data_IF_288727512210
#
_entry.id   IF_288727512210
#
_cell.length_a   1.000
_cell.length_b   1.000
_cell.length_c   1.000
_cell.angle_alpha   90.00
_cell.angle_beta   90.00
_cell.angle_gamma   90.00
#
_symmetry.space_group_name_H-M   'P 1'
#
loop_
_entity.id
_entity.type
_entity.pdbx_description
1 polymer ?
#
# COMPACT_ATOMS: atom_id res chain seq x y z
N UNK A 1 -7.90 -34.14 4.92
CA UNK A 1 -8.02 -33.07 4.12
C UNK A 1 -6.13 -33.78 3.23
N UNK A 2 -6.27 -33.45 1.84
CA UNK A 2 -5.40 -33.79 1.02
C UNK A 2 -4.28 -32.21 0.90
N UNK A 3 -3.54 -32.59 0.25
CA UNK A 3 -2.02 -31.33 0.51
C UNK A 3 -2.64 -30.51 -0.51
N UNK A 4 -3.24 -30.50 -1.61
CA UNK A 4 -3.93 -29.23 -2.33
C UNK A 4 -5.26 -29.17 -2.01
N UNK A 5 -6.05 -29.65 -0.93
CA UNK A 5 -7.35 -28.95 -0.12
C UNK A 5 -6.92 -27.91 1.19
N UNK A 6 -5.49 -28.42 1.26
CA UNK A 6 -4.68 -27.63 2.75
C UNK A 6 -4.45 -25.96 2.13
N UNK A 7 -3.56 -26.25 0.76
CA UNK A 7 -3.28 -24.76 0.20
C UNK A 7 -4.36 -24.48 -0.51
N UNK A 8 -5.33 -24.80 -0.84
CA UNK A 8 -6.70 -24.11 -1.46
C UNK A 8 -7.60 -23.28 -0.20
N UNK A 9 -7.75 -23.77 1.20
CA UNK A 9 -7.32 -23.04 2.23
C UNK A 9 -6.64 -21.82 2.29
N UNK A 10 -5.52 -22.57 2.57
CA UNK A 10 -4.14 -21.02 2.44
C UNK A 10 -4.47 -19.94 1.69
N UNK A 11 -4.70 -20.24 0.78
CA UNK A 11 -5.07 -19.29 -0.55
C UNK A 11 -6.64 -18.33 0.12
N UNK A 12 -8.15 -18.76 0.12
CA UNK A 12 -8.88 -18.75 0.20
C UNK A 12 -8.78 -17.80 1.35
N UNK A 13 -7.61 -17.72 2.44
CA UNK A 13 -7.32 -16.77 3.89
C UNK A 13 -7.01 -15.67 3.24
N UNK A 14 -5.46 -16.43 2.40
CA UNK A 14 -4.71 -14.86 1.43
C UNK A 14 -5.57 -14.21 1.05
N UNK A 15 -6.77 -14.37 0.11
CA UNK A 15 -7.48 -13.34 -0.99
C UNK A 15 -8.75 -12.88 0.43
N UNK A 16 -8.76 -13.53 1.32
CA UNK A 16 -9.97 -12.41 2.02
C UNK A 16 -9.12 -11.31 2.67
N UNK A 17 -7.40 -11.84 3.15
CA UNK A 17 -6.59 -10.26 3.69
C UNK A 17 -6.15 -9.42 2.74
N UNK A 18 -6.08 -10.32 1.32
CA UNK A 18 -6.30 -9.21 0.22
C UNK A 18 -6.73 -8.41 0.02
N UNK A 19 -8.55 -8.72 0.19
CA UNK A 19 -9.80 -7.68 0.11
C UNK A 19 -9.50 -6.60 1.18
N UNK A 20 -9.53 -6.70 2.73
CA UNK A 20 -9.50 -6.07 3.38
C UNK A 20 -7.55 -4.69 3.26
N UNK A 21 -7.09 -5.57 2.66
CA UNK A 21 -5.80 -4.24 2.39
C UNK A 21 -5.47 -4.07 1.35
N UNK A 22 -6.37 -4.15 0.59
CA UNK A 22 -6.07 -3.38 -1.11
C UNK A 22 -6.95 -2.15 -0.89
N UNK A 23 -8.33 -2.09 -0.27
CA UNK A 23 -8.80 -0.48 0.22
C UNK A 23 -8.12 0.54 0.85
N UNK A 24 -7.35 -0.03 1.69
CA UNK A 24 -6.08 0.36 3.00
C UNK A 24 -5.09 0.82 1.72
N UNK A 25 -4.94 -0.21 1.08
CA UNK A 25 -3.74 1.02 0.72
C UNK A 25 -3.77 1.95 -0.56
N UNK A 26 -5.26 1.83 -1.19
CA UNK A 26 -6.15 2.75 -2.02
C UNK A 26 -6.00 4.29 -1.28
N UNK A 27 -6.69 3.86 -0.32
CA UNK A 27 -7.06 4.99 0.71
C UNK A 27 -5.21 5.53 0.83
N UNK A 28 -4.20 4.78 0.97
CA UNK A 28 -2.69 5.41 1.67
C UNK A 28 -2.33 6.17 0.60
N UNK A 29 -2.36 5.51 -0.77
CA UNK A 29 -2.15 5.91 -2.14
C UNK A 29 -2.78 7.53 -2.43
N UNK A 30 -4.12 7.60 -2.20
CA UNK A 30 -4.97 8.69 -1.99
C UNK A 30 -4.41 9.45 -1.29
N UNK A 31 -3.80 9.44 0.29
CA UNK A 31 -3.62 10.30 0.93
C UNK A 31 -1.80 10.61 0.82
N UNK A 32 -1.17 10.08 0.40
CA UNK A 32 -0.04 10.35 -0.37
C UNK A 32 0.09 11.39 -1.29
N UNK A 33 -1.02 11.20 -2.25
CA UNK A 33 -1.17 11.99 -3.12
C UNK A 33 -1.61 13.48 -2.67
N UNK A 34 -2.64 13.74 -1.86
CA UNK A 34 -2.79 14.38 -0.83
C UNK A 34 -1.79 15.36 -0.20
N UNK A 35 -1.18 14.55 0.29
CA UNK A 35 0.25 15.33 1.05
C UNK A 35 1.44 16.03 0.05
N UNK A 36 1.74 15.13 -1.45
CA UNK A 36 2.37 15.51 -2.44
C UNK A 36 1.76 17.04 -2.95
N UNK A 37 1.07 17.26 -2.94
CA UNK A 37 -0.12 18.56 -3.38
C UNK A 37 0.44 19.45 -2.58
N UNK A 38 -0.09 19.41 -1.30
CA UNK A 38 0.55 20.10 -0.15
C UNK A 38 1.56 20.60 -0.25
N UNK A 39 2.56 19.86 -0.36
CA UNK A 39 4.00 20.09 -0.39
C UNK A 39 4.20 21.14 -1.76
N UNK A 40 3.69 20.87 -2.17
CA UNK A 40 3.85 21.87 -3.97
C UNK A 40 2.91 22.34 -3.64
N UNK A 41 2.19 22.52 -3.29
CA UNK A 41 0.90 24.29 -2.48
C UNK A 41 2.01 25.28 -2.12
N UNK A 42 2.54 24.58 -0.70
CA UNK A 42 3.42 25.36 0.21
C UNK A 42 4.46 26.27 -0.66
N UNK A 43 4.72 25.46 -1.34
CA UNK A 43 6.33 25.95 -2.16
C UNK A 43 6.53 26.61 -2.87
N UNK A 44 5.16 26.57 -3.52
CA UNK A 44 4.50 27.68 -4.43
C UNK A 44 3.98 29.44 -3.69
N UNK A 45 3.54 29.11 -2.59
CA UNK A 45 2.73 29.61 -1.80
C UNK A 45 4.11 30.70 -1.41
N UNK A 46 5.51 29.79 -0.88
CA UNK A 46 6.29 30.56 -0.39
C UNK A 46 6.78 31.89 -1.31
N UNK A 47 7.63 30.95 -2.47
CA UNK A 47 7.96 31.49 -3.14
C UNK A 47 7.74 32.91 -3.56
N UNK A 48 6.07 32.79 -3.87
CA UNK A 48 5.38 34.03 -4.12
C UNK A 48 5.00 35.07 -3.21
N UNK A 49 5.17 34.52 -1.78
CA UNK A 49 5.04 35.29 -0.78
C UNK A 49 6.46 35.83 0.44
N UNK A 50 7.20 34.96 0.18
CA UNK A 50 8.73 34.84 0.66
C UNK A 50 8.76 34.79 1.86
N UNK A 51 7.14 34.83 2.66
CA UNK A 51 6.86 34.37 3.95
C UNK A 51 6.45 33.22 4.80
N UNK A 52 6.93 32.14 5.26
CA UNK A 52 5.93 30.68 5.58
C UNK A 52 5.21 31.12 6.20
N UNK A 53 4.93 31.90 7.13
CA UNK A 53 3.62 32.42 8.08
C UNK A 53 2.23 32.78 6.94
N UNK A 54 2.62 33.34 6.03
CA UNK A 54 1.48 33.46 4.75
C UNK A 54 0.53 32.55 4.59
N UNK A 55 1.33 31.27 4.70
CA UNK A 55 1.13 30.20 4.00
C UNK A 55 0.35 29.02 4.94
N UNK A 56 0.23 29.38 6.46
CA UNK A 56 -0.79 28.60 7.35
C UNK A 56 -0.08 27.55 7.89
N UNK A 57 0.58 27.07 7.08
CA UNK A 57 1.88 26.14 7.69
C UNK A 57 3.05 26.13 8.05
N UNK A 58 3.99 25.71 8.72
CA UNK A 58 5.33 25.22 8.54
C UNK A 58 5.85 24.51 7.75
N UNK A 59 6.96 24.96 7.02
CA UNK A 59 8.11 23.43 6.45
C UNK A 59 8.22 22.09 6.54
N UNK A 60 7.94 21.96 8.03
CA UNK A 60 8.47 21.10 8.65
C UNK A 60 6.98 20.02 8.97
N UNK A 61 5.63 20.99 9.38
CA UNK A 61 4.71 20.47 9.19
C UNK A 61 4.06 19.89 8.09
N UNK A 62 4.07 20.21 6.87
CA UNK A 62 4.00 20.14 5.81
C UNK A 62 4.64 18.45 5.11
N UNK A 63 6.25 18.92 5.36
CA UNK A 63 7.20 17.19 5.27
C UNK A 63 6.77 16.25 6.24
N UNK A 64 6.55 16.57 7.26
CA UNK A 64 6.21 15.75 8.55
C UNK A 64 4.60 15.09 7.83
N UNK A 65 4.33 15.48 7.02
CA UNK A 65 2.50 14.82 6.98
C UNK A 65 2.78 14.27 5.82
N UNK A 66 3.50 14.61 4.66
CA UNK A 66 3.90 13.86 3.38
C UNK A 66 4.94 12.70 3.74
N UNK A 67 6.03 12.52 4.68
CA UNK A 67 6.80 11.88 5.32
C UNK A 67 5.98 10.67 6.02
N UNK A 68 5.02 10.53 6.67
CA UNK A 68 4.30 10.01 7.38
C UNK A 68 3.26 9.01 6.40
N UNK A 69 3.03 10.20 5.50
CA UNK A 69 1.69 9.60 4.23
C UNK A 69 2.20 8.53 3.40
N UNK A 70 3.61 9.12 3.22
CA UNK A 70 4.82 7.74 2.33
C UNK A 70 5.24 6.86 3.17
N UNK A 71 5.27 6.85 3.80
CA UNK A 71 5.80 5.21 5.02
C UNK A 71 4.47 4.39 5.15
N UNK A 72 3.29 5.14 5.43
CA UNK A 72 1.77 4.12 5.23
C UNK A 72 1.83 3.99 4.15
N UNK A 73 1.73 4.60 2.87
CA UNK A 73 1.91 4.07 1.56
C UNK A 73 2.70 2.58 1.43
N UNK A 74 3.84 3.10 1.66
CA UNK A 74 4.97 1.85 1.31
C UNK A 74 4.35 0.54 2.04
N UNK A 75 4.53 0.96 3.52
CA UNK A 75 3.99 -0.26 4.11
C UNK A 75 2.68 -0.74 4.29
N UNK A 76 1.59 -0.16 3.54
CA UNK A 76 0.47 -1.32 2.76
C UNK A 76 1.33 -1.44 1.47
N UNK A 77 1.60 -1.19 0.53
CA UNK A 77 2.48 -1.25 -0.67
C UNK A 77 3.12 -2.97 -0.32
N UNK A 78 3.84 -3.14 0.53
CA UNK A 78 4.45 -4.32 0.61
C UNK A 78 3.79 -5.23 0.90
N UNK A 79 2.40 -4.84 1.64
CA UNK A 79 1.57 -6.01 2.55
C UNK A 79 1.08 -7.04 1.61
N UNK A 80 0.83 -5.70 0.64
CA UNK A 80 -0.59 -6.24 -0.36
C UNK A 80 0.60 -7.07 -1.92
N UNK A 81 1.38 -6.41 -1.71
CA UNK A 81 2.36 -7.59 -2.67
C UNK A 81 2.90 -8.45 -2.25
N UNK A 82 3.14 -8.75 -0.62
CA UNK A 82 3.48 -10.12 -0.69
C UNK A 82 2.60 -11.00 -0.18
N UNK A 83 1.65 -10.21 -0.09
CA UNK A 83 0.33 -11.84 -0.26
C UNK A 83 0.12 -11.79 -1.95
N UNK A 84 -0.07 -10.93 -2.95
CA UNK A 84 0.14 -11.34 -4.13
C UNK A 84 1.36 -12.61 -4.63
N UNK A 85 2.50 -12.07 -4.53
CA UNK A 85 3.55 -13.33 -4.34
C UNK A 85 3.20 -14.46 -3.78
N UNK A 86 2.82 -14.42 -2.74
CA UNK A 86 2.44 -15.73 -1.76
C UNK A 86 1.74 -16.77 -2.55
N UNK A 87 0.18 -16.09 -2.96
CA UNK A 87 -1.22 -16.25 -3.68
C UNK A 87 -0.18 -16.94 -5.23
N UNK A 88 0.66 -16.26 -6.27
CA UNK A 88 1.24 -16.65 -6.99
C UNK A 88 1.92 -18.19 -6.55
N UNK A 89 2.50 -18.42 -5.83
CA UNK A 89 3.31 -19.03 -5.59
C UNK A 89 2.71 -20.69 -4.96
N UNK A 90 1.14 -20.14 -4.15
CA UNK A 90 0.28 -21.33 -3.81
C UNK A 90 -0.14 -21.39 -5.42
N UNK A 91 -0.96 -20.82 -6.02
CA UNK A 91 -1.56 -21.30 -7.06
C UNK A 91 -0.69 -22.02 -8.07
N UNK A 92 0.68 -22.06 -7.93
CA UNK A 92 1.75 -22.55 -8.65
C UNK A 92 1.94 -24.25 -7.99
N UNK A 93 2.02 -24.46 -6.86
CA UNK A 93 2.15 -25.57 -6.09
C UNK A 93 0.96 -26.41 -5.96
N UNK A 94 -0.62 -25.73 -6.07
CA UNK A 94 -1.52 -26.50 -6.42
C UNK A 94 -1.45 -26.91 -8.09
N UNK A 95 -1.37 -26.30 -8.89
CA UNK A 95 -1.52 -26.48 -10.52
C UNK A 95 -0.58 -28.15 -10.43
N UNK A 96 0.83 -28.14 -10.07
CA UNK A 96 1.83 -28.89 -9.87
C UNK A 96 1.28 -30.08 -9.51
N UNK A 97 0.44 -30.17 -7.87
CA UNK A 97 0.26 -31.59 -7.25
C UNK A 97 -1.02 -31.87 -8.31
N UNK A 98 -2.19 -31.15 -8.81
CA UNK A 98 -3.11 -31.47 -9.59
C UNK A 98 -2.51 -32.19 -10.78
N UNK A 99 -1.63 -31.47 -11.32
CA UNK A 99 -0.65 -32.12 -12.52
C UNK A 99 -0.32 -33.56 -12.23
N UNK A 100 0.38 -34.05 -11.32
CA UNK A 100 1.09 -35.01 -10.62
C UNK A 100 -0.16 -36.21 -10.31
N UNK A 101 -0.82 -35.58 -9.91
CA UNK A 101 -2.11 -36.30 -9.46
C UNK A 101 -1.72 -36.96 -8.25
N UNK A 102 -1.23 -35.86 -7.22
CA UNK A 102 -0.73 -36.21 -5.94
C UNK A 102 -2.01 -35.80 -4.89
#
# INVERSE_FOLDING_TARGET
MTNAQNIKAIIAQLMREKQEFEPALKKAEEQHSLAFKRVLVWEEAYMASGKAEEVGQTLDEVYDEYSEADKAMREAKVKVQSIKEALEALYKAVEAIEWLGL
#
